data_IF_491258715606
#
_entry.id   IF_491258715606
#
_cell.length_a   1.000
_cell.length_b   1.000
_cell.length_c   1.000
_cell.angle_alpha   90.00
_cell.angle_beta   90.00
_cell.angle_gamma   90.00
#
_symmetry.space_group_name_H-M   'P 1'
#
loop_
_entity.id
_entity.type
_entity.pdbx_description
1 polymer ?
#
# COMPACT_ATOMS: atom_id res chain seq x y z
N UNK A 1 48.85 35.65 7.08
CA UNK A 1 48.04 35.43 7.99
C UNK A 1 46.75 34.71 7.19
N UNK A 2 45.78 33.52 7.60
CA UNK A 2 44.60 33.69 7.13
C UNK A 2 44.30 33.07 5.82
N UNK A 3 44.12 31.75 5.46
CA UNK A 3 43.36 31.06 4.24
C UNK A 3 41.94 31.10 4.35
N UNK A 4 41.51 32.09 3.27
CA UNK A 4 39.79 32.39 3.16
C UNK A 4 39.02 31.28 2.27
N UNK A 5 39.03 30.67 3.26
CA UNK A 5 37.72 29.56 2.86
C UNK A 5 36.48 30.01 2.00
N UNK A 6 36.63 29.91 0.86
CA UNK A 6 35.07 30.27 0.07
C UNK A 6 33.73 28.92 0.73
N UNK A 7 34.19 28.25 1.08
CA UNK A 7 33.56 26.99 1.17
C UNK A 7 32.20 26.60 2.28
N UNK A 8 32.11 28.16 2.95
CA UNK A 8 31.15 28.17 4.10
C UNK A 8 29.63 28.08 4.15
N UNK A 9 28.94 28.59 3.13
CA UNK A 9 28.30 29.09 2.88
C UNK A 9 27.13 28.54 1.65
N UNK A 10 27.58 27.89 0.52
CA UNK A 10 26.73 27.72 -0.23
C UNK A 10 26.13 26.20 -0.18
N UNK A 11 27.04 24.88 0.36
CA UNK A 11 26.63 23.72 0.29
C UNK A 11 25.87 23.58 1.29
N UNK A 12 25.09 23.81 2.43
CA UNK A 12 24.19 23.45 3.22
C UNK A 12 22.76 23.79 2.96
N UNK A 13 22.42 24.87 1.67
CA UNK A 13 21.15 25.39 1.43
C UNK A 13 20.77 24.34 0.39
N UNK A 14 21.97 24.06 -0.52
CA UNK A 14 21.75 23.42 -1.18
C UNK A 14 21.32 21.97 -1.33
N UNK A 15 22.25 21.05 -0.31
CA UNK A 15 21.92 20.38 0.46
C UNK A 15 20.86 19.71 1.17
N UNK A 16 20.43 21.12 1.72
CA UNK A 16 19.54 20.57 2.54
C UNK A 16 17.44 20.51 1.54
N UNK A 17 18.00 21.36 0.29
CA UNK A 17 17.02 21.07 -0.36
C UNK A 17 16.65 19.93 -0.86
N UNK A 18 18.18 19.39 -1.19
CA UNK A 18 18.02 18.09 -2.45
C UNK A 18 17.28 16.49 -0.77
N UNK A 19 17.74 17.16 0.26
CA UNK A 19 16.74 16.55 1.50
C UNK A 19 15.53 16.29 0.95
N UNK A 20 14.91 17.73 1.48
CA UNK A 20 13.75 17.91 1.36
C UNK A 20 12.69 17.47 -0.02
N UNK A 21 13.46 17.15 -0.74
CA UNK A 21 12.83 16.65 -2.57
C UNK A 21 12.79 15.50 -2.63
N UNK A 22 14.11 14.61 -1.76
CA UNK A 22 14.14 13.37 -1.38
C UNK A 22 13.31 12.88 -0.68
N UNK A 23 12.74 13.26 0.64
CA UNK A 23 11.62 13.12 1.35
C UNK A 23 10.46 13.28 0.79
N UNK A 24 9.88 13.94 0.28
CA UNK A 24 8.84 13.95 -0.73
C UNK A 24 8.60 13.03 -1.43
N UNK A 25 9.58 12.55 -2.56
CA UNK A 25 9.57 10.73 -3.45
C UNK A 25 9.40 9.96 -2.59
N UNK A 26 10.08 9.68 -1.18
CA UNK A 26 9.92 8.74 -0.42
C UNK A 26 8.40 8.71 0.49
N UNK A 27 8.13 9.67 0.57
CA UNK A 27 6.65 9.61 1.02
C UNK A 27 5.52 9.57 0.10
N UNK A 28 6.08 9.91 -0.86
CA UNK A 28 5.09 9.70 -2.27
C UNK A 28 4.78 7.79 -2.18
N UNK A 29 6.38 7.44 -2.27
CA UNK A 29 6.65 5.74 -2.60
C UNK A 29 5.71 4.91 -1.31
N UNK A 30 5.76 5.47 0.32
CA UNK A 30 5.21 5.38 1.42
C UNK A 30 3.59 5.18 1.17
N UNK A 31 3.42 6.51 0.39
CA UNK A 31 1.58 6.62 0.53
C UNK A 31 1.14 5.69 -0.40
N UNK A 32 1.92 5.27 -1.95
CA UNK A 32 1.39 4.25 -2.32
C UNK A 32 1.22 2.84 -2.11
N UNK A 33 2.18 2.66 -1.53
CA UNK A 33 2.87 1.05 -0.99
C UNK A 33 1.59 1.04 0.25
N UNK A 34 1.21 1.70 1.23
CA UNK A 34 0.53 1.72 2.28
C UNK A 34 -0.96 1.94 1.44
N UNK A 35 -1.48 2.62 0.66
CA UNK A 35 -2.96 2.19 0.24
C UNK A 35 -2.82 1.16 -0.54
N UNK A 36 -1.63 0.12 -1.29
CA UNK A 36 -1.98 -1.11 -2.11
C UNK A 36 -2.08 -2.10 -0.70
N UNK A 37 -1.37 -1.74 0.70
CA UNK A 37 -1.53 -2.43 1.32
C UNK A 37 -2.71 -2.63 1.91
N UNK A 38 -3.37 -1.93 2.04
CA UNK A 38 -4.99 -1.44 2.84
C UNK A 38 -5.57 -1.88 1.88
N UNK A 39 -5.48 -1.54 0.67
CA UNK A 39 -7.00 -2.22 -0.24
C UNK A 39 -6.61 -3.71 -1.28
N UNK A 40 -5.22 -3.98 -1.45
CA UNK A 40 -4.88 -5.05 -1.71
C UNK A 40 -5.07 -6.04 -0.91
N UNK A 41 -4.05 -6.01 0.07
CA UNK A 41 -4.04 -7.02 1.35
C UNK A 41 -5.11 -6.79 2.16
N UNK A 42 -5.61 -5.83 2.41
CA UNK A 42 -6.93 -5.86 3.31
C UNK A 42 -8.03 -6.67 2.17
N UNK A 43 -8.25 -6.54 0.67
CA UNK A 43 -8.88 -7.45 0.46
C UNK A 43 -8.30 -8.68 -0.07
N UNK A 44 -7.48 -9.41 -0.11
CA UNK A 44 -6.52 -10.37 -0.19
C UNK A 44 -6.67 -11.46 1.05
N UNK A 45 -7.20 -10.63 2.83
CA UNK A 45 -7.78 -11.68 2.82
C UNK A 45 -8.97 -12.23 2.56
N UNK A 46 -9.38 -12.71 1.45
CA UNK A 46 -10.14 -12.97 0.62
C UNK A 46 -10.61 -14.11 1.90
N UNK A 47 -11.61 -13.76 2.79
CA UNK A 47 -12.18 -14.51 3.14
C UNK A 47 -13.12 -15.69 2.74
N UNK A 48 -13.34 -16.81 2.65
CA UNK A 48 -13.86 -18.03 2.38
C UNK A 48 -15.44 -17.52 1.32
N UNK A 49 -16.14 -16.62 2.56
CA UNK A 49 -16.99 -16.13 1.59
C UNK A 49 -17.16 -15.27 0.10
N UNK A 50 -15.56 -14.54 -0.08
CA UNK A 50 -15.61 -13.61 -0.97
C UNK A 50 -15.33 -14.49 -2.31
N UNK A 51 -14.55 -15.71 -2.30
CA UNK A 51 -14.11 -17.24 -3.02
C UNK A 51 -16.09 -17.58 -3.42
N UNK A 52 -16.84 -17.84 -2.74
CA UNK A 52 -18.11 -18.46 -2.74
C UNK A 52 -18.91 -17.31 -3.67
N UNK A 53 -18.95 -15.90 -3.33
CA UNK A 53 -19.56 -15.09 -3.97
C UNK A 53 -19.11 -14.90 -5.06
N UNK A 54 -17.71 -15.12 -5.49
CA UNK A 54 -16.90 -14.81 -6.74
C UNK A 54 -17.75 -16.09 -7.38
N UNK A 55 -17.81 -17.68 -7.00
CA UNK A 55 -18.07 -18.37 -7.79
C UNK A 55 -19.87 -18.59 -7.99
N UNK A 56 -20.25 -17.75 -7.01
CA UNK A 56 -21.81 -17.41 -7.07
C UNK A 56 -22.17 -17.41 -8.11
N UNK A 57 -21.91 -15.78 -8.14
CA UNK A 57 -21.43 -14.62 -9.61
C UNK A 57 -21.20 -15.50 -11.14
N UNK A 58 -20.56 -15.80 -11.21
CA UNK A 58 -19.85 -17.33 -12.38
C UNK A 58 -21.03 -17.61 -12.37
N UNK A 59 -22.11 -18.23 -11.95
CA UNK A 59 -23.01 -19.48 -11.98
C UNK A 59 -21.80 -20.88 -11.49
N UNK A 60 -20.94 -21.24 -11.57
CA UNK A 60 -20.35 -22.29 -10.87
C UNK A 60 -20.63 -23.66 -9.81
N UNK A 61 -21.97 -21.92 -8.67
CA UNK A 61 -22.25 -22.65 -7.67
C UNK A 61 -23.64 -22.50 -7.61
N UNK A 62 -24.38 -23.12 -7.22
CA UNK A 62 -25.66 -22.49 -7.05
C UNK A 62 -26.25 -21.91 -5.49
N UNK A 63 -27.26 -21.15 -5.43
CA UNK A 63 -27.75 -20.75 -3.90
C UNK A 63 -28.22 -21.70 -3.01
N UNK A 64 -28.41 -22.68 -3.10
CA UNK A 64 -28.31 -23.73 -2.14
C UNK A 64 -26.92 -24.04 -1.53
N UNK A 65 -26.01 -24.61 -2.69
CA UNK A 65 -24.53 -24.72 -1.94
C UNK A 65 -23.89 -23.76 -1.74
N UNK A 66 -24.36 -22.24 -2.16
CA UNK A 66 -23.80 -21.37 -1.45
C UNK A 66 -24.02 -20.97 0.31
N UNK A 67 -25.25 -20.93 0.26
CA UNK A 67 -25.85 -21.17 1.62
C UNK A 67 -25.60 -22.36 2.88
N UNK A 68 -25.24 -22.88 2.31
CA UNK A 68 -24.18 -24.20 2.85
C UNK A 68 -23.50 -23.66 3.51
N UNK A 69 -22.17 -23.48 2.65
CA UNK A 69 -21.00 -23.36 2.48
C UNK A 69 -20.49 -21.67 3.74
N UNK A 70 -21.81 -20.96 3.34
CA UNK A 70 -21.66 -19.51 4.00
C UNK A 70 -21.64 -19.87 5.50
N UNK A 71 -22.82 -20.83 5.88
CA UNK A 71 -23.05 -21.40 7.09
C UNK A 71 -22.06 -22.41 7.89
N UNK A 72 -21.35 -22.83 7.21
CA UNK A 72 -19.95 -23.47 7.66
C UNK A 72 -18.62 -23.10 7.81
N UNK A 73 -18.63 -22.14 6.95
CA UNK A 73 -17.42 -20.51 7.44
C UNK A 73 -17.53 -19.82 8.21
N UNK A 74 -18.90 -19.53 8.67
CA UNK A 74 -19.82 -18.77 9.78
C UNK A 74 -19.90 -19.46 11.28
N UNK A 75 -19.22 -20.94 11.52
CA UNK A 75 -19.00 -21.60 12.54
C UNK A 75 -17.86 -21.96 13.05
#
# INVERSE_FOLDING_TARGET
MMGNNPFGYGYGYWSFWNIVWSLLRIGLIVLVIWLIYKFIIKKETETPINILQKRYAKGEINKKQFEEMKKEIGK
#
